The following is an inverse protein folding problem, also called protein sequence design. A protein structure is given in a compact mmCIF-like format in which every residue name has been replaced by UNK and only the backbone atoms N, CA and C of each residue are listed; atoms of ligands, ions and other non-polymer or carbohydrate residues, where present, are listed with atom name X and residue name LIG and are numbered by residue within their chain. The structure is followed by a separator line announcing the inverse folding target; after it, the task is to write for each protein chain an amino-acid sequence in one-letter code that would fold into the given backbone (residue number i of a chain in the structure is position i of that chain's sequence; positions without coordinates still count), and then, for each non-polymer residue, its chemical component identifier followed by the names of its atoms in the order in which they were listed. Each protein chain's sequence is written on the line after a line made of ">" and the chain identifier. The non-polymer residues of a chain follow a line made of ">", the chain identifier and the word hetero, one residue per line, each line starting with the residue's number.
data_IF_446036685907
#
_entry.id   IF_446036685907
#
_cell.length_a   1.000
_cell.length_b   1.000
_cell.length_c   1.000
_cell.angle_alpha   90.00
_cell.angle_beta   90.00
_cell.angle_gamma   90.00
#
_symmetry.space_group_name_H-M   'P 1'
#
loop_
_entity.id
_entity.type
_entity.pdbx_description
1 polymer ?
#
# COMPACT_ATOMS: atom_id res chain seq x y z
N UNK A 1 -0.17 -7.07 -15.83
CA UNK A 1 1.15 -6.92 -16.70
C UNK A 1 1.50 -5.59 -16.52
N UNK A 2 1.03 -4.34 -17.23
CA UNK A 2 1.38 -3.29 -16.62
C UNK A 2 2.28 -2.94 -15.47
N UNK A 3 1.89 -3.21 -14.42
CA UNK A 3 2.72 -3.09 -12.71
C UNK A 3 3.79 -3.89 -12.60
N UNK A 4 3.89 -5.16 -13.59
CA UNK A 4 4.41 -6.21 -13.26
C UNK A 4 6.22 -5.39 -13.62
N UNK A 5 5.82 -5.02 -15.48
CA UNK A 5 6.69 -4.32 -16.02
C UNK A 5 6.70 -2.99 -15.57
N UNK A 6 6.26 -2.60 -15.42
CA UNK A 6 6.79 -1.24 -14.77
C UNK A 6 7.56 -1.52 -13.62
N UNK A 7 7.24 -2.24 -12.55
CA UNK A 7 8.26 -2.40 -11.23
C UNK A 7 9.43 -2.83 -11.49
N UNK A 8 9.53 -4.22 -12.85
CA UNK A 8 10.78 -4.61 -12.93
C UNK A 8 11.61 -3.70 -13.57
N UNK A 9 11.39 -2.89 -14.82
CA UNK A 9 12.01 -1.72 -15.05
C UNK A 9 12.53 -1.06 -14.25
N UNK A 10 11.52 -0.12 -13.14
CA UNK A 10 12.35 0.52 -12.32
C UNK A 10 13.50 -0.23 -11.36
N UNK A 11 13.42 -1.32 -11.12
CA UNK A 11 14.52 -1.97 -10.41
C UNK A 11 15.72 -2.15 -11.50
N UNK A 12 15.18 -2.24 -12.59
CA UNK A 12 17.03 -1.60 -13.18
C UNK A 12 17.38 -0.47 -13.65
N UNK A 13 16.57 0.26 -14.30
CA UNK A 13 16.65 1.48 -14.63
C UNK A 13 16.99 2.41 -13.44
N UNK A 14 16.81 2.32 -12.62
CA UNK A 14 16.86 3.23 -11.41
C UNK A 14 18.62 3.15 -10.66
N UNK A 15 18.56 2.07 -10.62
CA UNK A 15 20.16 1.54 -10.08
C UNK A 15 21.46 2.18 -11.11
N UNK A 16 20.74 1.42 -12.66
CA UNK A 16 21.63 1.93 -13.47
C UNK A 16 22.30 3.33 -13.55
N UNK A 17 20.78 3.95 -13.79
CA UNK A 17 21.32 5.91 -13.95
C UNK A 17 22.07 6.06 -12.61
N UNK A 18 22.04 5.34 -11.68
CA UNK A 18 23.02 5.98 -10.28
C UNK A 18 24.02 5.62 -10.88
N UNK A 19 24.74 4.28 -10.86
CA UNK A 19 25.77 3.98 -11.24
C UNK A 19 26.51 4.53 -12.12
N UNK A 20 25.75 5.00 -13.17
CA UNK A 20 26.25 6.31 -14.82
C UNK A 20 26.66 7.02 -14.33
N UNK A 21 26.06 7.91 -12.93
CA UNK A 21 26.20 9.27 -12.68
C UNK A 21 27.18 8.88 -11.58
N UNK A 22 27.45 7.91 -10.58
CA UNK A 22 28.40 7.96 -9.84
C UNK A 22 29.72 7.90 -10.62
N UNK A 23 29.61 6.72 -11.56
CA UNK A 23 30.94 6.61 -12.79
C UNK A 23 31.52 7.90 -13.64
N UNK A 24 30.72 8.93 -13.98
CA UNK A 24 30.64 10.05 -14.07
C UNK A 24 32.25 10.97 -13.47
N UNK A 25 32.23 10.74 -12.31
CA UNK A 25 33.22 10.81 -11.34
C UNK A 25 34.55 10.53 -11.70
N UNK A 26 34.45 9.56 -12.43
CA UNK A 26 35.74 8.95 -12.81
C UNK A 26 36.72 9.57 -13.80
N UNK A 27 35.83 10.47 -14.65
CA UNK A 27 36.76 11.74 -15.51
C UNK A 27 37.14 12.54 -14.76
N UNK A 28 36.59 13.17 -13.68
CA UNK A 28 37.11 14.07 -13.26
C UNK A 28 38.17 13.62 -12.09
N UNK A 29 38.08 12.79 -11.43
CA UNK A 29 38.69 12.34 -10.10
C UNK A 29 39.96 11.09 -10.26
N UNK A 30 40.71 11.33 -11.88
CA UNK A 30 41.56 9.68 -12.06
C UNK A 30 41.96 8.95 -11.04
N UNK A 31 42.68 10.03 -9.92
CA UNK A 31 43.53 8.60 -8.90
C UNK A 31 42.53 8.36 -7.72
N UNK A 32 41.46 8.80 -8.06
CA UNK A 32 40.35 7.84 -6.86
C UNK A 32 39.57 6.97 -7.99
N UNK A 33 39.63 6.29 -9.12
CA UNK A 33 38.89 5.52 -9.89
C UNK A 33 38.61 4.30 -8.88
N UNK A 34 38.97 3.59 -8.82
CA UNK A 34 38.93 2.26 -8.10
C UNK A 34 37.94 2.02 -7.01
N UNK A 35 38.15 3.58 -6.04
CA UNK A 35 37.51 3.77 -4.80
C UNK A 35 36.21 4.06 -5.12
N UNK A 36 35.80 4.88 -6.26
CA UNK A 36 34.97 5.41 -6.71
C UNK A 36 34.04 4.23 -7.55
N UNK A 37 34.78 3.87 -8.25
CA UNK A 37 33.73 2.33 -8.87
C UNK A 37 33.44 1.50 -7.70
N UNK A 38 34.07 1.49 -6.81
CA UNK A 38 33.36 0.19 -5.31
C UNK A 38 32.40 0.89 -4.62
N UNK A 39 32.16 2.51 -4.27
CA UNK A 39 31.34 3.23 -3.68
C UNK A 39 30.22 3.26 -5.06
N UNK A 40 30.16 3.32 -6.08
CA UNK A 40 29.25 3.38 -7.13
C UNK A 40 28.39 2.00 -7.19
N UNK A 41 28.61 0.86 -6.89
CA UNK A 41 28.85 -0.59 -7.30
C UNK A 41 28.08 -0.83 -6.23
N UNK A 42 29.17 -0.14 -4.75
CA UNK A 42 28.07 -0.70 -3.56
C UNK A 42 26.29 0.15 -3.06
N UNK A 43 26.74 1.06 -3.53
CA UNK A 43 25.64 2.23 -3.74
C UNK A 43 24.39 1.49 -4.99
N UNK A 44 24.69 1.72 -5.91
CA UNK A 44 24.06 1.13 -7.29
C UNK A 44 23.56 -0.38 -6.44
N UNK A 45 23.78 -1.02 -5.64
CA UNK A 45 23.38 -2.78 -5.70
C UNK A 45 22.44 -2.39 -4.21
N UNK A 46 22.75 -1.95 -3.45
CA UNK A 46 22.19 -1.44 -2.18
C UNK A 46 20.54 -0.57 -2.68
N UNK A 47 20.57 0.13 -3.63
CA UNK A 47 19.12 0.92 -4.01
C UNK A 47 18.63 -0.31 -4.96
N UNK A 48 19.11 -1.36 -5.95
CA UNK A 48 18.49 -2.47 -6.39
C UNK A 48 18.00 -3.33 -5.64
N UNK A 49 18.93 -4.09 -4.89
CA UNK A 49 18.60 -4.74 -3.19
C UNK A 49 16.83 -4.21 -2.57
N UNK A 50 17.10 -2.70 -2.22
CA UNK A 50 15.72 -2.31 -1.81
C UNK A 50 15.26 -2.02 -2.47
N UNK A 51 14.86 -1.48 -3.34
CA UNK A 51 13.88 -1.63 -4.30
C UNK A 51 13.19 -2.76 -4.71
N UNK A 52 14.06 -4.14 -5.26
CA UNK A 52 13.78 -5.70 -5.11
C UNK A 52 13.10 -6.06 -3.96
N UNK A 53 13.64 -5.79 -2.42
CA UNK A 53 12.89 -6.07 -1.40
C UNK A 53 11.38 -5.31 -1.25
N UNK A 54 11.01 -3.90 -1.55
CA UNK A 54 10.20 -3.42 -1.80
C UNK A 54 8.94 -3.96 -2.65
N UNK A 55 9.53 -4.36 -3.77
CA UNK A 55 8.49 -4.92 -4.69
C UNK A 55 7.90 -6.29 -5.12
N UNK A 56 8.85 -6.69 -3.80
CA UNK A 56 8.43 -8.31 -3.81
C UNK A 56 8.03 -8.55 -2.56
N UNK A 57 8.90 -8.08 -1.36
CA UNK A 57 8.25 -8.55 -0.18
C UNK A 57 7.53 -7.50 0.82
N UNK A 58 7.93 -6.13 0.57
CA UNK A 58 7.74 -4.97 1.37
C UNK A 58 6.51 -4.64 1.59
N UNK A 59 6.19 -4.88 0.33
CA UNK A 59 4.08 -4.47 0.17
C UNK A 59 3.16 -5.17 0.64
N UNK A 60 3.76 -6.83 1.56
CA UNK A 60 3.45 -7.44 2.32
C UNK A 60 3.45 -7.55 3.64
N UNK A 61 4.23 -6.63 4.17
CA UNK A 61 4.00 -6.58 5.78
C UNK A 61 2.90 -5.33 6.01
N UNK A 62 2.11 -6.11 6.84
CA UNK A 62 1.21 -5.26 7.77
C UNK A 62 1.79 -4.77 9.21
N UNK A 63 2.00 -3.55 8.87
CA UNK A 63 2.12 -2.72 10.71
C UNK A 63 1.31 -2.26 10.95
N UNK A 64 0.98 -2.40 12.59
CA UNK A 64 0.40 -1.53 13.74
C UNK A 64 0.88 -0.66 14.11
N UNK A 65 0.49 0.23 13.72
CA UNK A 65 0.66 1.74 14.49
C UNK A 65 -0.22 1.87 15.29
N UNK A 66 0.01 1.89 16.35
CA UNK A 66 -0.67 2.33 18.23
C UNK A 66 -0.78 3.67 18.01
N UNK A 67 -2.10 4.44 18.41
CA UNK A 67 -1.77 5.97 18.66
C UNK A 67 -3.24 5.81 19.92
N UNK A 68 -2.53 6.48 20.73
CA UNK A 68 -3.16 6.40 21.88
C UNK A 68 -3.82 8.49 22.21
N UNK A 69 -5.52 8.69 21.82
CA UNK A 69 -5.85 9.80 22.25
C UNK A 69 -6.03 9.65 23.79
N UNK A 70 -5.77 11.14 24.26
CA UNK A 70 -6.75 11.13 26.21
C UNK A 70 -7.11 12.51 26.14
N UNK A 71 -8.14 12.98 26.53
CA UNK A 71 -8.66 14.19 26.70
C UNK A 71 -9.51 14.28 27.75
N UNK A 72 -10.25 14.97 28.72
CA UNK A 72 -10.67 15.33 29.62
C UNK A 72 -12.08 15.53 28.99
N UNK A 73 -12.11 15.82 28.08
CA UNK A 73 -13.12 16.35 27.07
C UNK A 73 -14.04 14.42 26.58
N UNK A 74 -13.65 14.24 26.86
CA UNK A 74 -14.17 12.68 26.31
C UNK A 74 -14.83 11.63 27.47
N UNK A 75 -16.36 11.20 27.25
CA UNK A 75 -17.21 10.78 28.22
C UNK A 75 -16.16 9.31 28.50
N UNK A 76 -16.61 9.32 29.80
CA UNK A 76 -15.66 7.94 30.80
C UNK A 76 -16.46 6.88 30.19
N UNK A 77 -17.21 6.59 29.42
CA UNK A 77 -18.10 5.38 28.90
C UNK A 77 -17.07 5.27 27.25
N UNK A 78 -15.93 5.64 26.95
CA UNK A 78 -15.05 5.90 25.64
C UNK A 78 -13.52 5.22 26.47
N UNK A 79 -13.36 5.34 27.86
CA UNK A 79 -12.13 4.73 28.42
C UNK A 79 -11.66 3.53 27.98
N UNK A 80 -10.52 3.66 27.47
CA UNK A 80 -10.24 2.26 26.69
C UNK A 80 -10.43 2.25 25.51
N UNK A 81 -11.40 2.47 24.95
CA UNK A 81 -12.28 2.37 23.63
C UNK A 81 -11.65 2.13 21.93
N UNK A 82 -11.70 1.03 21.30
CA UNK A 82 -10.15 0.97 20.70
C UNK A 82 -11.17 0.93 18.74
N UNK A 83 -10.34 1.95 17.72
CA UNK A 83 -11.22 2.60 16.72
C UNK A 83 -9.72 1.68 15.98
N UNK A 84 -9.75 0.37 15.28
CA UNK A 84 -8.97 0.43 14.14
C UNK A 84 -9.24 0.45 12.85
N UNK A 85 -8.61 1.79 11.96
CA UNK A 85 -8.52 2.60 10.53
C UNK A 85 -8.02 1.68 9.95
N UNK A 86 -8.48 1.67 8.75
CA UNK A 86 -8.00 1.06 8.13
C UNK A 86 -8.14 2.03 6.29
N UNK A 87 -7.16 2.63 5.22
CA UNK A 87 -7.16 3.13 4.16
C UNK A 87 -5.98 2.67 3.30
N UNK A 88 -6.93 3.11 1.73
CA UNK A 88 -6.24 3.00 0.77
C UNK A 88 -5.24 1.36 0.68
N UNK A 89 -6.79 0.47 0.82
CA UNK A 89 -6.09 -1.19 1.11
C UNK A 89 -6.02 -1.80 -1.03
N UNK A 90 -6.36 -0.39 -1.96
CA UNK A 90 -6.58 -1.14 -3.37
C UNK A 90 -6.50 -2.12 -3.50
N UNK A 91 -7.14 -3.12 -3.69
CA UNK A 91 -7.76 -4.67 -3.43
C UNK A 91 -7.30 -5.04 -4.91
N UNK A 92 -7.90 -4.37 -5.71
CA UNK A 92 -7.35 -5.00 -7.51
C UNK A 92 -6.00 -5.05 -7.87
N UNK A 93 -5.29 -4.75 -6.32
CA UNK A 93 -3.78 -4.82 -6.83
C UNK A 93 -3.79 -6.20 -6.18
N UNK A 94 -4.08 -6.39 -4.95
CA UNK A 94 -3.78 -7.39 -4.03
C UNK A 94 -4.72 -8.78 -4.70
N UNK A 95 -5.29 -8.58 -6.01
CA UNK A 95 -6.32 -9.91 -6.44
C UNK A 95 -5.63 -11.20 -6.96
N UNK A 96 -4.25 -11.33 -6.72
CA UNK A 96 -3.51 -12.67 -6.37
C UNK A 96 -2.90 -12.49 -5.33
N UNK A 97 -3.12 -12.18 -4.45
CA UNK A 97 -2.20 -11.99 -3.19
C UNK A 97 -3.54 -12.23 -1.85
N UNK A 98 -4.85 -12.96 -1.90
CA UNK A 98 -5.47 -13.07 -1.09
C UNK A 98 -4.91 -13.25 0.02
N UNK A 99 -4.25 -13.95 0.72
CA UNK A 99 -3.60 -14.31 1.70
C UNK A 99 -3.27 -12.97 2.40
N UNK A 100 -2.65 -11.91 1.30
CA UNK A 100 -2.56 -10.98 2.26
C UNK A 100 -3.36 -9.98 2.66
N UNK A 101 -4.50 -9.83 1.87
CA UNK A 101 -6.03 -9.76 2.70
C UNK A 101 -6.48 -10.63 3.83
N UNK A 102 -6.88 -11.84 3.87
CA UNK A 102 -6.87 -12.21 4.82
C UNK A 102 -5.76 -12.07 6.17
N UNK A 103 -4.46 -12.28 5.96
CA UNK A 103 -3.84 -11.46 7.29
C UNK A 103 -3.69 -10.24 7.54
N UNK A 104 -4.56 -9.37 7.00
CA UNK A 104 -4.78 -7.89 7.84
C UNK A 104 -6.60 -7.88 8.01
N UNK A 105 -7.52 -8.88 7.66
CA UNK A 105 -8.27 -9.44 8.75
C UNK A 105 -8.31 -9.74 9.64
N UNK A 106 -7.56 -10.64 10.19
CA UNK A 106 -6.80 -11.37 10.94
C UNK A 106 -5.68 -10.58 11.90
N UNK A 107 -5.05 -9.96 11.72
CA UNK A 107 -4.61 -8.76 12.37
C UNK A 107 -5.73 -7.63 13.11
N UNK A 108 -6.84 -7.20 12.29
CA UNK A 108 -7.82 -6.53 12.46
C UNK A 108 -8.26 -7.31 13.76
N UNK A 109 -8.67 -8.15 13.24
CA UNK A 109 -9.55 -8.71 14.59
C UNK A 109 -8.77 -9.23 15.79
N UNK A 110 -7.62 -9.51 15.68
CA UNK A 110 -6.87 -9.73 17.05
C UNK A 110 -6.33 -8.73 17.86
N UNK A 111 -6.94 -7.46 17.35
CA UNK A 111 -6.89 -6.08 18.17
C UNK A 111 -7.97 -6.01 18.75
N UNK A 112 -8.68 -6.61 18.43
CA UNK A 112 -10.17 -6.86 19.39
C UNK A 112 -10.83 -5.07 19.05
N UNK A 113 -11.04 -4.94 17.81
CA UNK A 113 -11.68 -3.16 17.67
C UNK A 113 -13.23 -3.24 18.20
N UNK A 114 -13.35 -2.41 19.10
CA UNK A 114 -14.64 -1.84 19.17
C UNK A 114 -15.64 -0.99 17.89
N UNK A 115 -14.74 -0.36 16.81
CA UNK A 115 -15.08 0.19 15.78
C UNK A 115 -14.20 -0.19 14.74
N UNK A 116 -14.54 -0.57 13.91
CA UNK A 116 -13.46 -0.35 12.40
C UNK A 116 -14.47 0.38 11.32
N UNK A 117 -13.07 1.41 10.89
CA UNK A 117 -13.43 2.43 10.02
C UNK A 117 -12.48 2.18 8.90
N UNK A 118 -13.22 2.30 7.74
CA UNK A 118 -12.46 2.54 5.84
C UNK A 118 -12.61 4.12 5.94
N UNK A 119 -11.41 4.72 5.48
CA UNK A 119 -11.39 6.22 5.39
C UNK A 119 -10.87 6.37 3.93
N UNK A 120 -11.17 5.43 2.96
CA UNK A 120 -11.78 5.44 1.82
C UNK A 120 -10.22 4.53 0.71
N UNK A 121 -10.22 4.56 -0.44
CA UNK A 121 -9.68 4.21 -1.90
C UNK A 121 -9.64 2.57 -1.28
N UNK A 122 -10.95 2.10 -1.00
CA UNK A 122 -10.68 0.53 -1.27
C UNK A 122 -10.51 -0.37 -2.19
N UNK A 123 -11.22 0.20 -3.70
CA UNK A 123 -10.72 -0.36 -4.95
C UNK A 123 -9.99 0.57 -5.78
N UNK A 124 -9.15 0.43 -6.43
CA UNK A 124 -8.24 0.59 -7.67
C UNK A 124 -9.28 1.17 -8.54
N UNK A 125 -10.40 1.00 -9.58
CA UNK A 125 -10.87 1.09 -10.91
C UNK A 125 -11.98 1.02 -10.81
N UNK A 126 -12.95 -0.21 -10.09
CA UNK A 126 -14.24 -0.63 -10.18
C UNK A 126 -14.28 -1.90 -9.16
N UNK A 127 -15.67 -1.48 -8.75
CA UNK A 127 -16.17 -2.06 -7.45
C UNK A 127 -16.26 -3.89 -7.82
N UNK A 128 -16.04 -4.13 -8.94
CA UNK A 128 -15.91 -5.81 -8.97
C UNK A 128 -14.69 -6.12 -8.46
N UNK A 129 -13.68 -5.62 -7.88
CA UNK A 129 -12.41 -5.45 -7.51
C UNK A 129 -12.77 -6.25 -6.31
N UNK A 130 -14.00 -6.11 -5.72
CA UNK A 130 -14.19 -6.46 -4.18
C UNK A 130 -14.56 -7.83 -4.18
N UNK A 131 -15.59 -8.42 -5.04
CA UNK A 131 -16.26 -9.42 -5.13
C UNK A 131 -15.51 -10.64 -4.26
N UNK A 132 -14.13 -10.52 -4.95
CA UNK A 132 -13.47 -11.88 -4.94
C UNK A 132 -12.98 -11.74 -3.24
N UNK A 133 -12.75 -11.04 -2.83
CA UNK A 133 -12.76 -10.24 -1.53
C UNK A 133 -13.77 -10.02 -0.29
N UNK A 134 -15.26 -10.60 -0.74
CA UNK A 134 -16.38 -10.43 -0.09
C UNK A 134 -16.07 -11.25 1.12
N UNK A 135 -15.86 -12.66 1.07
CA UNK A 135 -16.08 -13.42 2.29
C UNK A 135 -14.85 -13.29 3.11
N UNK A 136 -13.79 -12.65 2.59
CA UNK A 136 -13.00 -12.50 4.03
C UNK A 136 -13.01 -11.16 4.13
N UNK A 137 -13.52 -10.13 4.09
CA UNK A 137 -14.02 -8.96 4.31
C UNK A 137 -15.36 -9.28 5.42
N UNK A 138 -15.81 -10.39 5.35
CA UNK A 138 -17.31 -10.73 5.76
C UNK A 138 -16.77 -10.77 7.73
N UNK A 139 -15.24 -11.26 7.50
CA UNK A 139 -14.88 -12.34 8.46
C UNK A 139 -14.56 -11.17 9.92
N UNK A 140 -14.36 -9.91 9.26
CA UNK A 140 -13.72 -8.96 9.68
C UNK A 140 -15.03 -8.37 11.27
N UNK A 141 -14.93 -7.99 12.29
CA UNK A 141 -16.01 -7.86 13.42
C UNK A 141 -15.32 -7.04 14.26
N UNK A 142 -16.29 -6.12 14.79
CA UNK A 142 -16.15 -5.11 15.92
C UNK A 142 -17.38 -4.78 16.57
N UNK A 143 -16.94 -4.50 17.84
CA UNK A 143 -18.57 -4.34 18.73
C UNK A 143 -19.29 -3.63 18.16
N UNK A 144 -19.05 -2.43 17.99
CA UNK A 144 -20.15 -1.65 17.10
C UNK A 144 -20.14 -1.06 15.78
N UNK A 145 -19.25 -2.21 15.18
CA UNK A 145 -19.69 -2.46 13.98
C UNK A 145 -18.34 -1.64 12.92
N UNK A 146 -18.61 -1.66 11.48
CA UNK A 146 -17.90 -1.09 10.69
C UNK A 146 -18.53 -0.34 10.18
N UNK A 147 -17.51 0.71 9.96
CA UNK A 147 -18.06 2.07 8.93
C UNK A 147 -17.11 2.41 7.86
N UNK A 148 -17.60 2.59 6.70
CA UNK A 148 -16.64 3.03 5.79
C UNK A 148 -17.00 4.94 5.08
N UNK A 149 -16.39 5.73 4.97
CA UNK A 149 -16.63 6.45 3.51
C UNK A 149 -15.71 6.18 2.49
N UNK A 150 -15.93 6.95 1.33
CA UNK A 150 -15.61 6.61 0.33
C UNK A 150 -14.07 7.67 -0.90
N UNK A 151 -13.12 7.12 -0.66
CA UNK A 151 -12.24 7.47 -1.16
C UNK A 151 -11.83 8.25 -2.58
N UNK A 152 -11.33 8.70 -3.48
CA UNK A 152 -11.21 9.31 -4.85
C UNK A 152 -11.06 7.98 -5.96
N UNK A 153 -11.06 6.82 -5.60
CA UNK A 153 -10.63 5.85 -6.15
C UNK A 153 -11.86 5.31 -6.63
N UNK A 154 -12.52 5.27 -5.17
CA UNK A 154 -14.40 4.58 -4.77
C UNK A 154 -15.16 5.44 -5.66
N UNK A 155 -14.89 6.11 -6.21
CA UNK A 155 -16.07 6.90 -7.09
C UNK A 155 -15.46 6.35 -8.65
N UNK A 156 -14.51 5.77 -8.45
CA UNK A 156 -14.02 5.06 -10.22
C UNK A 156 -13.71 5.75 -11.20
N UNK A 157 -13.20 7.90 -10.52
CA UNK A 157 -12.85 7.88 -12.00
C UNK A 157 -11.95 8.45 -12.90
N UNK A 158 -11.26 7.05 -12.25
CA UNK A 158 -9.61 6.94 -13.20
C UNK A 158 -10.00 5.30 -13.87
N UNK A 159 -11.18 5.13 -14.13
CA UNK A 159 -11.72 3.99 -14.70
C UNK A 159 -12.17 4.47 -16.61
N UNK A 160 -12.16 3.79 -17.66
CA UNK A 160 -12.86 4.46 -18.84
C UNK A 160 -14.07 4.03 -18.98
N UNK A 161 -15.12 4.65 -18.15
CA UNK A 161 -16.31 4.48 -18.48
C UNK A 161 -16.95 5.00 -20.14
N UNK A 162 -17.90 4.16 -20.47
CA UNK A 162 -18.74 4.39 -21.96
C UNK A 162 -19.41 5.99 -21.55
N UNK A 163 -20.04 6.43 -20.29
CA UNK A 163 -20.51 7.07 -20.14
C UNK A 163 -20.73 7.43 -18.51
N UNK A 164 -21.44 8.59 -18.02
CA UNK A 164 -21.40 8.61 -16.69
C UNK A 164 -22.65 8.00 -15.80
N UNK A 165 -23.61 7.62 -16.41
CA UNK A 165 -24.52 6.97 -15.71
C UNK A 165 -23.99 5.52 -15.71
N UNK A 166 -23.08 4.76 -16.14
CA UNK A 166 -22.73 3.52 -16.09
C UNK A 166 -21.23 3.81 -14.82
N UNK A 167 -20.89 4.69 -14.59
CA UNK A 167 -20.04 4.98 -13.82
C UNK A 167 -20.78 4.74 -12.74
N UNK A 168 -22.04 5.84 -12.27
CA UNK A 168 -22.37 6.09 -11.06
C UNK A 168 -23.43 4.56 -10.54
N UNK A 169 -23.57 3.97 -11.77
CA UNK A 169 -24.32 2.62 -11.59
C UNK A 169 -23.39 1.80 -10.72
N UNK A 170 -21.73 1.31 -11.21
CA UNK A 170 -21.03 0.68 -10.50
C UNK A 170 -20.45 1.45 -9.13
N UNK A 171 -20.42 2.92 -9.02
CA UNK A 171 -20.28 3.12 -7.45
C UNK A 171 -21.39 3.06 -6.58
N UNK A 172 -22.48 2.67 -7.43
CA UNK A 172 -23.51 1.93 -5.90
C UNK A 172 -23.70 0.29 -5.37
#
# INVERSE_FOLDING_TARGET
>A
LKAILLSTTLCVAVPEIILSLLLLFCLLFKSYRLWIRRIALFVSSGVFLTMLYGFTLGYRQIVVKPFTYTSAAIPQAFDGYRIVQLSDLHVGTLRRHHVVVERIVDSVNALQPDLIVFTGDLVNYHAEELFEFEDIFRKMHARDGVVSIMGNHDYMTYYNWPDEKARLANVR
#
